data_IF_499402574821
#
_entry.id   IF_499402574821
#
_cell.length_a   1.000
_cell.length_b   1.000
_cell.length_c   1.000
_cell.angle_alpha   90.00
_cell.angle_beta   90.00
_cell.angle_gamma   90.00
#
_symmetry.space_group_name_H-M   'P 1'
#
loop_
_entity.id
_entity.type
_entity.pdbx_description
1 polymer ?
#
# COMPACT_ATOMS: atom_id res chain seq x y z
N UNK A 1 41.94 1.33 -12.47
CA UNK A 1 40.30 0.94 -12.30
C UNK A 1 39.96 1.85 -13.26
N UNK A 2 39.32 1.48 -14.87
CA UNK A 2 39.57 2.51 -15.87
C UNK A 2 38.41 3.65 -15.22
N UNK A 3 38.24 4.81 -15.79
CA UNK A 3 37.36 6.12 -15.52
C UNK A 3 35.99 5.50 -15.69
N UNK A 4 36.10 5.03 -17.24
CA UNK A 4 34.56 4.06 -17.39
C UNK A 4 33.93 3.56 -16.58
N UNK A 5 35.07 2.59 -16.12
CA UNK A 5 34.19 2.15 -14.96
C UNK A 5 33.54 2.17 -13.74
N UNK A 6 33.95 3.72 -13.00
CA UNK A 6 33.50 4.49 -12.22
C UNK A 6 32.35 4.92 -12.39
N UNK A 7 32.20 5.76 -13.82
CA UNK A 7 31.21 6.43 -13.76
C UNK A 7 30.21 5.61 -14.16
N UNK A 8 30.26 4.53 -14.82
CA UNK A 8 28.94 3.28 -15.26
C UNK A 8 28.69 2.49 -13.64
N UNK A 9 29.30 2.85 -12.72
CA UNK A 9 29.10 2.30 -11.12
C UNK A 9 28.07 3.19 -10.20
N UNK A 10 29.01 4.75 -10.87
CA UNK A 10 28.00 5.81 -9.86
C UNK A 10 26.49 6.18 -10.40
N UNK A 11 26.58 5.73 -12.02
CA UNK A 11 25.22 5.55 -12.79
C UNK A 11 24.56 4.43 -12.52
N UNK A 12 25.03 3.34 -12.60
CA UNK A 12 24.13 2.30 -11.71
C UNK A 12 23.49 2.49 -10.11
N UNK A 13 24.22 2.63 -8.98
CA UNK A 13 23.99 3.46 -7.78
C UNK A 13 22.84 4.48 -7.93
N UNK A 14 22.62 5.53 -8.63
CA UNK A 14 22.05 6.78 -8.30
C UNK A 14 20.22 6.22 -9.22
N UNK A 15 20.56 5.72 -10.61
CA UNK A 15 19.83 4.79 -10.85
C UNK A 15 18.73 3.82 -9.99
N UNK A 16 19.34 3.42 -9.20
CA UNK A 16 18.90 1.99 -8.33
C UNK A 16 18.32 2.85 -7.11
N UNK A 17 19.02 4.09 -6.67
CA UNK A 17 18.29 4.43 -5.75
C UNK A 17 17.10 5.06 -6.06
N UNK A 18 17.25 5.97 -7.03
CA UNK A 18 15.95 6.63 -7.72
C UNK A 18 14.91 5.08 -8.20
N UNK A 19 14.90 3.93 -8.20
CA UNK A 19 13.92 3.22 -8.09
C UNK A 19 13.43 2.67 -6.94
N UNK A 20 14.51 2.31 -6.38
CA UNK A 20 14.57 2.03 -5.00
C UNK A 20 13.17 2.91 -4.02
N UNK A 21 13.89 4.01 -3.99
CA UNK A 21 12.83 5.42 -3.84
C UNK A 21 11.30 5.46 -4.31
N UNK A 22 11.12 4.42 -5.41
CA UNK A 22 10.03 4.67 -6.25
C UNK A 22 10.29 6.20 -7.23
N UNK A 23 11.37 6.71 -6.86
CA UNK A 23 11.08 8.29 -7.93
C UNK A 23 11.07 7.98 -9.12
N UNK A 24 11.35 6.75 -9.71
CA UNK A 24 11.45 6.05 -11.21
C UNK A 24 11.03 5.04 -11.22
N UNK A 25 9.93 4.27 -11.95
CA UNK A 25 9.65 3.34 -12.45
C UNK A 25 10.59 2.04 -12.95
N UNK A 26 10.76 2.64 -14.31
CA UNK A 26 11.02 2.36 -15.59
C UNK A 26 13.18 2.10 -15.50
N UNK A 27 13.58 1.18 -16.14
CA UNK A 27 15.02 1.38 -16.18
C UNK A 27 15.78 2.28 -16.73
N UNK A 28 14.79 2.43 -17.99
CA UNK A 28 15.01 3.87 -19.07
C UNK A 28 15.50 5.15 -18.53
N UNK A 29 14.12 5.09 -18.09
CA UNK A 29 13.99 6.57 -17.36
C UNK A 29 14.67 6.93 -16.22
N UNK A 30 15.20 5.93 -15.00
CA UNK A 30 16.04 6.10 -13.73
C UNK A 30 17.99 6.06 -14.27
N UNK A 31 17.95 5.78 -15.81
CA UNK A 31 19.35 5.73 -16.37
C UNK A 31 19.92 6.84 -16.48
N UNK A 32 18.42 7.72 -17.30
CA UNK A 32 18.48 9.04 -18.05
C UNK A 32 18.48 9.68 -16.85
N UNK A 33 17.85 9.57 -16.35
CA UNK A 33 17.98 10.62 -15.03
C UNK A 33 18.68 11.04 -13.84
N UNK A 34 19.86 9.39 -13.52
CA UNK A 34 21.19 9.23 -12.93
C UNK A 34 21.81 9.99 -13.70
N UNK A 35 22.17 9.30 -15.30
CA UNK A 35 23.33 10.02 -16.19
C UNK A 35 23.54 11.37 -15.79
N UNK A 36 22.09 12.21 -16.38
CA UNK A 36 21.92 13.32 -16.33
C UNK A 36 22.30 14.06 -15.08
N UNK A 37 21.97 13.54 -14.06
CA UNK A 37 22.92 14.00 -12.74
C UNK A 37 24.54 14.15 -12.37
N UNK A 38 24.74 13.14 -12.67
CA UNK A 38 26.09 12.59 -12.78
C UNK A 38 27.23 13.32 -13.50
N UNK A 39 26.39 13.13 -15.06
CA UNK A 39 27.25 13.94 -16.17
C UNK A 39 27.22 15.15 -16.30
N UNK A 40 27.89 16.06 -16.26
CA UNK A 40 28.11 17.22 -17.66
C UNK A 40 28.17 17.31 -18.65
N UNK A 41 28.44 16.54 -19.64
CA UNK A 41 27.85 15.87 -20.86
C UNK A 41 26.68 14.86 -20.87
N UNK A 42 26.40 14.29 -21.76
CA UNK A 42 25.68 13.46 -22.16
C UNK A 42 26.55 11.96 -22.44
N UNK A 43 26.12 11.29 -21.56
CA UNK A 43 26.48 9.99 -21.32
C UNK A 43 26.62 8.95 -22.48
N UNK A 44 28.04 8.55 -22.90
CA UNK A 44 27.83 7.50 -23.73
C UNK A 44 27.19 6.08 -23.76
N UNK A 45 26.85 5.43 -24.88
CA UNK A 45 26.16 3.93 -24.37
C UNK A 45 26.70 3.13 -23.43
N UNK A 46 28.04 2.99 -23.62
CA UNK A 46 28.90 2.24 -22.81
C UNK A 46 29.34 2.78 -21.66
N UNK A 47 28.90 3.96 -20.68
CA UNK A 47 28.91 4.56 -19.68
C UNK A 47 27.66 4.19 -19.11
N UNK A 48 26.83 3.50 -19.61
CA UNK A 48 25.69 2.99 -18.97
C UNK A 48 25.41 1.85 -18.79
N UNK A 49 24.83 1.79 -17.21
CA UNK A 49 24.85 -0.10 -16.65
C UNK A 49 23.47 -0.56 -17.64
N UNK A 50 23.81 -2.08 -17.47
CA UNK A 50 22.44 -2.66 -17.73
C UNK A 50 21.26 -2.34 -16.82
N UNK A 51 20.10 -2.83 -16.90
CA UNK A 51 18.50 -3.06 -16.29
C UNK A 51 19.47 -4.73 -14.71
N UNK A 52 20.07 -5.30 -15.27
CA UNK A 52 20.53 -6.75 -14.06
C UNK A 52 21.82 -5.85 -13.42
N UNK A 53 22.64 -4.78 -13.71
CA UNK A 53 23.20 -4.47 -12.94
C UNK A 53 22.65 -3.72 -12.00
N UNK A 54 21.71 -2.52 -12.01
CA UNK A 54 20.77 -1.72 -11.10
C UNK A 54 19.72 -2.17 -10.98
N UNK A 55 19.14 -3.66 -11.04
CA UNK A 55 18.28 -4.93 -10.11
C UNK A 55 19.25 -5.16 -8.97
N UNK A 56 20.22 -5.65 -8.96
CA UNK A 56 21.26 -5.96 -8.45
C UNK A 56 21.18 -5.10 -7.16
N UNK A 57 21.25 -3.94 -7.55
CA UNK A 57 21.42 -2.98 -6.42
C UNK A 57 20.65 -2.27 -5.87
N UNK A 58 19.45 -2.29 -6.65
CA UNK A 58 18.00 -2.02 -5.63
C UNK A 58 17.73 -3.15 -4.93
N UNK A 59 18.43 -4.65 -5.31
CA UNK A 59 17.91 -5.49 -4.44
C UNK A 59 19.12 -5.73 -3.18
N UNK A 60 20.25 -4.81 -2.95
CA UNK A 60 21.25 -4.99 -2.21
C UNK A 60 20.61 -3.99 -1.23
N UNK A 61 20.08 -2.91 -1.95
CA UNK A 61 19.31 -1.81 -0.98
C UNK A 61 18.35 -2.28 -0.17
N UNK A 62 17.33 -2.83 -0.64
CA UNK A 62 16.51 -3.62 -0.36
C UNK A 62 16.45 -4.56 0.91
N UNK A 63 17.55 -5.45 0.83
CA UNK A 63 18.67 -6.09 1.99
C UNK A 63 18.67 -5.64 3.00
N UNK A 64 19.65 -4.38 2.66
CA UNK A 64 20.18 -3.41 4.02
C UNK A 64 18.74 -2.91 4.30
N UNK A 65 17.69 -2.27 4.00
CA UNK A 65 16.96 -1.61 4.72
C UNK A 65 15.76 -2.22 5.23
N UNK A 66 15.57 -3.42 4.42
CA UNK A 66 14.30 -4.27 5.09
C UNK A 66 14.30 -5.21 5.63
N UNK A 67 15.48 -5.92 5.68
CA UNK A 67 15.88 -6.93 6.66
C UNK A 67 14.82 -8.20 6.69
N UNK A 68 14.46 -9.24 7.12
CA UNK A 68 13.84 -9.85 7.97
C UNK A 68 12.55 -9.35 7.33
N UNK A 69 11.55 -8.21 7.63
CA UNK A 69 10.67 -8.04 6.96
C UNK A 69 10.22 -8.20 5.51
N UNK A 70 11.09 -8.03 4.82
CA UNK A 70 11.49 -8.38 3.34
C UNK A 70 10.93 -9.89 3.50
N UNK A 71 11.24 -10.39 3.90
CA UNK A 71 11.14 -12.05 3.83
C UNK A 71 9.65 -12.61 3.78
N UNK A 72 9.50 -11.70 5.21
CA UNK A 72 7.78 -12.06 5.52
C UNK A 72 6.89 -11.66 4.63
N UNK A 73 7.19 -10.40 3.84
CA UNK A 73 6.46 -9.72 3.21
C UNK A 73 6.17 -10.48 1.72
N UNK A 74 7.33 -10.97 1.09
CA UNK A 74 7.69 -12.16 -0.27
C UNK A 74 6.69 -13.72 0.48
N UNK A 75 6.94 -13.84 1.39
CA UNK A 75 5.97 -15.07 2.07
C UNK A 75 4.47 -14.70 1.90
N UNK A 76 4.28 -13.34 2.46
CA UNK A 76 2.81 -12.87 2.35
C UNK A 76 2.15 -12.66 0.80
N UNK A 77 3.15 -12.09 0.01
CA UNK A 77 2.62 -11.78 -1.05
C UNK A 77 2.22 -12.89 -1.98
N UNK A 78 3.34 -14.00 -2.08
CA UNK A 78 2.97 -15.68 -2.31
C UNK A 78 1.68 -15.99 -2.08
N UNK A 79 1.42 -16.08 -1.14
CA UNK A 79 0.18 -16.64 -0.36
C UNK A 79 -1.27 -15.94 -0.94
N UNK A 80 -0.93 -14.59 -1.41
CA UNK A 80 -1.74 -13.71 -2.11
C UNK A 80 -1.82 -14.28 -3.39
N UNK A 81 -1.16 -14.18 -3.88
CA UNK A 81 -0.70 -14.41 -5.58
C UNK A 81 -1.60 -15.62 -5.43
N UNK A 82 -1.06 -16.88 -4.71
CA UNK A 82 -1.39 -18.18 -4.98
C UNK A 82 -3.27 -17.99 -4.90
N UNK A 83 -3.69 -17.59 -3.71
CA UNK A 83 -5.06 -16.98 -3.27
C UNK A 83 -5.57 -16.77 -4.52
N UNK A 84 -5.69 -15.48 -5.16
CA UNK A 84 -5.60 -15.03 -6.63
C UNK A 84 -5.60 -15.68 -7.53
N UNK A 85 -5.08 -16.71 -7.51
CA UNK A 85 -4.57 -17.72 -9.14
C UNK A 85 -5.61 -18.70 -8.69
N UNK A 86 -5.60 -19.32 -7.49
CA UNK A 86 -6.70 -19.84 -7.36
C UNK A 86 -8.57 -19.83 -8.16
N UNK A 87 -8.46 -18.46 -7.63
CA UNK A 87 -9.89 -17.79 -7.78
C UNK A 87 -10.09 -17.39 -9.49
N UNK A 88 -8.86 -17.30 -10.35
CA UNK A 88 -8.57 -17.23 -11.58
C UNK A 88 -7.61 -18.44 -12.78
N UNK A 89 -8.17 -20.00 -11.93
CA UNK A 89 -7.69 -20.81 -12.17
C UNK A 89 -7.77 -21.34 -13.86
N UNK A 90 -9.33 -20.73 -14.30
CA UNK A 90 -10.23 -21.01 -15.76
C UNK A 90 -9.26 -20.02 -16.63
N UNK A 91 -8.59 -18.87 -16.27
CA UNK A 91 -7.68 -18.43 -17.50
C UNK A 91 -5.93 -18.49 -17.24
N UNK A 92 -6.02 -20.04 -16.08
CA UNK A 92 -4.49 -20.25 -16.79
C UNK A 92 -3.30 -18.91 -16.18
N UNK A 93 -3.58 -18.87 -14.84
CA UNK A 93 -2.48 -17.35 -14.18
C UNK A 93 -1.11 -18.51 -14.22
N UNK A 94 -0.46 -17.16 -14.60
CA UNK A 94 1.05 -17.81 -14.37
C UNK A 94 1.49 -16.55 -13.56
N UNK A 95 1.81 -16.67 -12.56
CA UNK A 95 2.93 -16.17 -11.65
C UNK A 95 4.53 -15.24 -12.35
N UNK A 96 4.79 -14.05 -12.81
CA UNK A 96 5.73 -13.71 -12.75
C UNK A 96 6.51 -12.46 -11.87
N UNK A 97 7.47 -11.90 -12.67
CA UNK A 97 8.06 -10.60 -12.00
C UNK A 97 8.80 -10.84 -10.58
N UNK A 98 8.97 -9.94 -9.39
CA UNK A 98 9.64 -9.79 -8.47
C UNK A 98 9.46 -10.29 -7.61
N UNK A 99 7.59 -11.34 -7.47
CA UNK A 99 7.45 -12.36 -6.27
C UNK A 99 7.80 -13.23 -6.54
N UNK A 100 7.89 -13.79 -8.11
CA UNK A 100 7.97 -14.63 -8.35
C UNK A 100 9.52 -15.38 -8.34
N UNK A 101 10.27 -14.50 -8.66
CA UNK A 101 11.63 -14.84 -8.86
C UNK A 101 12.24 -14.06 -6.79
N UNK A 102 11.50 -13.75 -6.31
CA UNK A 102 12.07 -13.45 -4.64
C UNK A 102 12.38 -12.15 -4.57
N UNK A 103 12.98 -11.27 -5.50
CA UNK A 103 13.30 -9.84 -6.07
C UNK A 103 12.29 -8.96 -5.50
N UNK A 104 11.69 -8.81 -4.32
CA UNK A 104 10.70 -7.99 -3.67
C UNK A 104 11.47 -7.17 -3.19
N UNK A 105 10.77 -5.69 -3.31
CA UNK A 105 11.53 -4.85 -2.23
C UNK A 105 9.73 -4.10 -1.92
N UNK A 106 9.90 -3.15 -0.79
CA UNK A 106 8.79 -2.39 -0.55
C UNK A 106 8.20 -1.91 -1.55
N UNK A 107 7.13 -2.15 -1.24
CA UNK A 107 5.98 -1.64 -2.63
C UNK A 107 6.08 -2.69 -4.15
N UNK A 108 6.47 -3.91 -3.75
CA UNK A 108 6.39 -3.92 -5.05
C UNK A 108 4.87 -4.59 -5.26
N UNK A 109 4.87 -4.58 -6.42
CA UNK A 109 3.09 -5.19 -7.37
C UNK A 109 3.30 -6.96 -7.48
N UNK A 110 2.41 -7.66 -7.96
CA UNK A 110 1.91 -8.78 -8.12
C UNK A 110 1.89 -8.80 -9.12
N UNK A 111 2.80 -9.36 -10.18
CA UNK A 111 2.34 -9.51 -11.01
C UNK A 111 1.68 -10.94 -12.20
N UNK A 112 0.84 -11.01 -12.68
CA UNK A 112 0.33 -11.81 -13.08
C UNK A 112 0.29 -12.24 -14.70
N UNK A 113 0.67 -13.03 -15.55
CA UNK A 113 -0.06 -13.26 -16.64
C UNK A 113 -1.19 -13.83 -16.70
N UNK A 114 -2.58 -13.62 -17.27
CA UNK A 114 -3.68 -14.54 -18.21
C UNK A 114 -3.94 -14.53 -19.55
N UNK A 115 -4.60 -15.79 -19.61
CA UNK A 115 -4.95 -16.25 -20.69
C UNK A 115 -6.46 -16.43 -21.38
N UNK A 116 -7.00 -15.20 -21.92
CA UNK A 116 -8.30 -15.33 -22.21
C UNK A 116 -9.09 -14.33 -23.08
N UNK A 117 -9.50 -14.98 -24.14
CA UNK A 117 -10.37 -13.93 -25.49
C UNK A 117 -11.10 -13.24 -24.79
N UNK A 118 -11.75 -12.93 -23.36
CA UNK A 118 -13.03 -12.38 -22.76
C UNK A 118 -12.04 -11.55 -22.01
N UNK A 119 -12.10 -9.91 -21.39
CA UNK A 119 -11.86 -9.73 -20.48
C UNK A 119 -13.08 -9.34 -19.33
N UNK A 120 -14.18 -9.06 -20.29
CA UNK A 120 -15.29 -9.30 -18.93
C UNK A 120 -15.60 -10.35 -18.33
N UNK A 121 -14.99 -12.00 -19.12
CA UNK A 121 -14.85 -12.85 -17.93
C UNK A 121 -13.80 -13.00 -17.25
N UNK A 122 -13.01 -12.11 -16.77
CA UNK A 122 -12.33 -12.22 -15.93
C UNK A 122 -12.80 -10.83 -15.02
N UNK A 123 -12.75 -9.72 -15.43
CA UNK A 123 -14.00 -8.49 -14.44
C UNK A 123 -14.89 -9.31 -14.11
N UNK A 124 -16.50 -9.90 -14.11
CA UNK A 124 -17.07 -10.44 -13.86
C UNK A 124 -16.48 -11.26 -12.55
N UNK A 125 -15.25 -11.66 -12.16
CA UNK A 125 -14.81 -12.51 -11.06
C UNK A 125 -14.50 -11.66 -10.38
N UNK A 126 -13.96 -10.53 -10.39
CA UNK A 126 -13.59 -9.21 -9.59
C UNK A 126 -14.77 -8.55 -8.94
N UNK A 127 -15.48 -8.73 -9.64
CA UNK A 127 -17.39 -7.66 -9.53
C UNK A 127 -17.94 -8.86 -8.31
N UNK A 128 -17.79 -9.85 -8.93
CA UNK A 128 -18.78 -10.88 -8.06
C UNK A 128 -17.83 -11.35 -6.52
N UNK A 129 -16.58 -10.79 -6.50
CA UNK A 129 -15.97 -11.16 -5.50
C UNK A 129 -15.45 -9.97 -4.75
N UNK A 130 -16.09 -8.57 -5.36
CA UNK A 130 -15.64 -7.34 -4.48
C UNK A 130 -14.38 -6.35 -4.73
N UNK A 131 -13.59 -7.15 -5.51
CA UNK A 131 -12.26 -6.44 -6.11
C UNK A 131 -12.71 -5.23 -6.30
N UNK A 132 -12.07 -4.38 -5.86
CA UNK A 132 -11.36 -2.68 -6.49
C UNK A 132 -10.44 -3.26 -7.49
N UNK A 133 -10.96 -2.83 -9.30
CA UNK A 133 -10.19 -3.38 -9.65
C UNK A 133 -10.29 -1.91 -11.16
N UNK A 134 -9.19 -1.71 -12.08
CA UNK A 134 -9.51 -0.75 -13.33
C UNK A 134 -8.43 -1.51 -14.54
N UNK A 135 -9.18 -1.47 -15.36
CA UNK A 135 -8.73 -1.49 -17.19
C UNK A 135 -7.98 -0.65 -18.02
N UNK A 136 -7.05 -0.99 -17.73
CA UNK A 136 -5.92 -0.07 -18.84
C UNK A 136 -5.60 -0.81 -19.71
N UNK A 137 -5.80 -0.21 -21.32
CA UNK A 137 -5.39 -0.48 -22.48
C UNK A 137 -4.51 -0.05 -23.15
N UNK A 138 -2.73 -0.65 -23.22
CA UNK A 138 -1.70 -0.18 -23.94
C UNK A 138 -1.52 -0.06 -25.27
N UNK A 139 -1.10 1.06 -26.11
CA UNK A 139 -1.09 0.15 -27.34
C UNK A 139 0.47 0.04 -27.43
N UNK A 140 1.02 -0.94 -27.65
CA UNK A 140 2.72 -1.15 -28.45
C UNK A 140 3.17 -1.14 -29.30
N UNK A 141 3.45 -0.24 -30.49
CA UNK A 141 4.23 -0.44 -31.44
C UNK A 141 5.26 -0.85 -31.91
N UNK A 142 5.42 -2.42 -31.82
CA UNK A 142 6.82 -2.84 -32.19
C UNK A 142 7.02 -3.27 -33.57
N UNK A 143 8.61 -3.48 -34.45
CA UNK A 143 8.16 -3.57 -36.02
C UNK A 143 7.60 -3.31 -36.84
N UNK A 144 6.87 -1.84 -36.87
CA UNK A 144 5.60 -1.55 -37.23
C UNK A 144 4.53 -2.15 -36.81
N UNK A 145 4.35 -2.81 -36.22
CA UNK A 145 3.15 -4.30 -35.71
C UNK A 145 2.62 -2.94 -34.55
N UNK A 146 1.29 -2.54 -34.48
CA UNK A 146 0.80 -2.16 -33.04
C UNK A 146 -0.51 -3.24 -32.62
N UNK A 147 0.54 -3.83 -31.23
CA UNK A 147 -0.31 -4.39 -30.73
C UNK A 147 -0.80 -3.70 -29.22
N UNK A 148 -2.18 -4.40 -28.99
CA UNK A 148 -2.63 -3.58 -27.86
C UNK A 148 -2.95 -5.21 -26.45
N UNK A 149 -2.19 -4.41 -25.40
CA UNK A 149 -2.24 -5.10 -24.03
C UNK A 149 -3.05 -4.41 -23.26
N UNK A 150 -3.88 -5.70 -22.52
CA UNK A 150 -4.92 -5.61 -21.22
C UNK A 150 -4.28 -5.35 -20.22
N UNK A 151 -3.99 -4.52 -19.30
CA UNK A 151 -3.65 -4.74 -17.74
C UNK A 151 -4.88 -4.48 -16.96
N UNK A 152 -4.88 -5.58 -15.97
CA UNK A 152 -5.88 -5.24 -14.88
C UNK A 152 -5.66 -4.56 -13.22
N UNK A 153 -5.50 -3.87 -13.28
CA UNK A 153 -4.92 -3.35 -11.72
C UNK A 153 -6.22 -3.67 -10.90
N UNK A 154 -5.62 -4.67 -9.85
CA UNK A 154 -6.68 -4.92 -8.70
C UNK A 154 -6.17 -4.90 -7.35
N UNK A 155 -6.65 -4.00 -6.83
CA UNK A 155 -6.60 -3.42 -5.45
C UNK A 155 -6.93 -4.42 -4.29
N UNK A 156 -6.04 -4.90 -3.07
CA UNK A 156 -6.34 -5.68 -2.47
C UNK A 156 -5.26 -5.88 -1.48
N UNK A 157 -4.80 -6.04 -0.36
CA UNK A 157 -3.91 -6.14 0.77
C UNK A 157 -2.29 -5.78 -0.31
N UNK A 158 -2.26 -6.79 -1.57
CA UNK A 158 -1.52 -6.21 -1.84
C UNK A 158 -1.69 -5.42 -3.56
N UNK A 159 -1.38 -4.69 -4.24
CA UNK A 159 -1.38 -4.60 -5.31
C UNK A 159 -1.13 -5.51 -6.63
N UNK A 160 -2.05 -5.84 -7.60
CA UNK A 160 -2.18 -6.71 -8.69
C UNK A 160 -1.69 -5.95 -10.04
N UNK A 161 -0.90 -6.74 -10.45
CA UNK A 161 -0.94 -6.06 -12.08
C UNK A 161 -0.82 -7.32 -12.98
N UNK A 162 -2.15 -7.54 -13.79
CA UNK A 162 -2.33 -8.48 -14.24
C UNK A 162 -3.10 -8.47 -15.96
N UNK A 163 -1.65 -9.00 -16.47
CA UNK A 163 -1.39 -8.44 -18.53
C UNK A 163 -1.95 -10.14 -18.87
N UNK A 164 -3.22 -9.55 -20.08
CA UNK A 164 -3.89 -10.27 -20.55
C UNK A 164 -3.47 -10.77 -21.65
N UNK A 165 -3.25 -12.08 -22.58
CA UNK A 165 -2.84 -12.35 -23.45
C UNK A 165 -4.37 -13.50 -24.06
N UNK A 166 -3.94 -13.49 -25.34
CA UNK A 166 -5.07 -13.82 -25.90
C UNK A 166 -4.98 -16.03 -25.39
N UNK A 167 -6.15 -16.48 -25.11
CA UNK A 167 -5.92 -18.05 -24.77
C UNK A 167 -5.11 -18.47 -25.22
N UNK A 168 -4.89 -18.65 -26.21
CA UNK A 168 -3.90 -19.52 -27.33
C UNK A 168 -2.55 -19.47 -27.20
N UNK A 169 -1.81 -18.00 -26.58
CA UNK A 169 -0.91 -17.64 -25.87
C UNK A 169 -0.16 -18.21 -24.83
N UNK A 170 -1.04 -19.50 -24.14
CA UNK A 170 -1.04 -19.74 -22.68
C UNK A 170 0.47 -20.15 -22.81
N UNK A 171 0.60 -21.23 -23.74
CA UNK A 171 1.96 -21.86 -23.92
C UNK A 171 3.42 -21.03 -24.64
N UNK A 172 3.11 -19.92 -24.87
CA UNK A 172 3.94 -18.61 -25.71
C UNK A 172 5.26 -18.44 -24.37
N UNK A 173 6.09 -18.46 -25.01
CA UNK A 173 7.45 -18.15 -24.00
C UNK A 173 7.60 -16.61 -24.34
N UNK A 174 7.35 -16.33 -23.37
CA UNK A 174 7.89 -14.61 -23.27
C UNK A 174 9.26 -14.48 -22.77
N UNK A 175 10.32 -13.27 -23.28
CA UNK A 175 11.34 -12.90 -23.28
C UNK A 175 10.94 -11.62 -22.16
N UNK A 176 11.96 -11.64 -20.95
CA UNK A 176 12.72 -10.63 -19.61
C UNK A 176 13.21 -9.64 -20.62
N UNK A 177 13.03 -8.38 -20.56
CA UNK A 177 13.20 -7.13 -21.07
C UNK A 177 14.68 -6.92 -19.83
N UNK A 178 14.71 -7.35 -18.62
CA UNK A 178 15.59 -7.22 -18.13
C UNK A 178 17.02 -8.11 -18.55
N UNK A 179 16.38 -9.56 -18.58
CA UNK A 179 17.62 -10.21 -18.91
C UNK A 179 17.61 -10.64 -20.54
N UNK A 180 16.68 -10.40 -21.28
CA UNK A 180 16.46 -10.75 -22.59
C UNK A 180 16.38 -12.56 -22.48
N UNK A 181 16.34 -13.48 -21.42
CA UNK A 181 16.52 -14.68 -21.20
C UNK A 181 14.54 -15.05 -21.23
N UNK A 182 13.96 -15.89 -21.39
CA UNK A 182 12.34 -16.85 -21.16
C UNK A 182 12.14 -16.37 -19.59
N UNK A 183 10.91 -15.23 -19.64
CA UNK A 183 10.81 -14.92 -18.31
C UNK A 183 10.78 -16.27 -17.00
N UNK A 184 10.91 -16.10 -16.20
CA UNK A 184 10.69 -16.95 -15.07
C UNK A 184 9.06 -17.06 -14.54
N UNK A 185 8.96 -17.84 -14.53
CA UNK A 185 6.68 -18.21 -14.36
C UNK A 185 6.35 -19.34 -13.62
N UNK A 186 6.06 -18.85 -12.76
CA UNK A 186 5.23 -20.02 -11.93
C UNK A 186 3.39 -20.41 -12.27
N UNK A 187 2.94 -21.81 -12.40
CA UNK A 187 1.49 -22.40 -12.64
C UNK A 187 1.18 -22.30 -10.91
N UNK A 188 -0.32 -22.29 -10.90
CA UNK A 188 -0.66 -22.57 -9.98
C UNK A 188 -0.25 -23.65 -8.79
N UNK A 189 0.16 -25.03 -9.00
CA UNK A 189 1.33 -26.09 -9.01
C UNK A 189 3.01 -25.72 -8.61
N UNK A 190 3.12 -25.28 -9.30
CA UNK A 190 4.72 -24.56 -9.61
C UNK A 190 5.30 -23.99 -8.13
N UNK A 191 3.78 -22.55 -7.68
CA UNK A 191 3.68 -21.49 -6.78
C UNK A 191 3.46 -22.52 -5.64
N UNK A 192 2.34 -22.98 -5.08
CA UNK A 192 2.35 -24.33 -4.06
C UNK A 192 3.69 -25.26 -3.63
N UNK A 193 4.45 -25.54 -4.94
CA UNK A 193 5.68 -26.30 -4.59
C UNK A 193 6.60 -25.28 -3.72
N UNK A 194 6.75 -24.14 -4.48
CA UNK A 194 7.80 -23.22 -4.34
C UNK A 194 7.80 -22.88 -2.76
N UNK A 195 6.32 -22.43 -2.81
CA UNK A 195 5.81 -21.98 -0.98
C UNK A 195 6.13 -22.70 0.03
N UNK A 196 5.95 -24.75 -0.15
CA UNK A 196 5.87 -25.49 0.39
C UNK A 196 7.66 -25.53 0.78
N UNK A 197 8.08 -25.68 -0.03
CA UNK A 197 10.03 -25.48 -0.19
C UNK A 197 10.44 -24.63 0.70
N UNK A 198 9.99 -23.59 0.46
CA UNK A 198 10.72 -22.24 0.90
C UNK A 198 9.71 -21.99 2.45
N UNK A 199 8.77 -22.43 2.64
CA UNK A 199 8.03 -22.31 3.68
C UNK A 199 7.69 -23.21 4.10
N UNK A 200 8.54 -24.34 4.68
CA UNK A 200 7.74 -25.63 4.86
C UNK A 200 7.01 -26.05 6.10
N UNK A 201 6.72 -24.92 7.49
CA UNK A 201 5.92 -24.41 8.58
C UNK A 201 4.42 -24.40 7.95
N UNK A 202 4.35 -23.98 6.93
CA UNK A 202 2.99 -22.94 6.21
C UNK A 202 2.16 -24.32 6.00
N UNK A 203 1.06 -24.12 6.20
CA UNK A 203 -0.08 -24.92 5.51
C UNK A 203 -0.99 -23.96 4.98
N UNK A 204 -1.10 -24.21 3.58
CA UNK A 204 -1.19 -23.54 2.35
C UNK A 204 -2.78 -23.24 2.53
N UNK A 205 -3.32 -24.34 2.90
CA UNK A 205 -5.11 -24.50 2.98
C UNK A 205 -5.41 -23.28 4.06
N UNK A 206 -5.13 -23.57 5.38
CA UNK A 206 -5.05 -22.80 6.48
C UNK A 206 -4.83 -21.55 6.13
N UNK A 207 -3.72 -21.26 5.71
CA UNK A 207 -3.56 -19.69 5.60
C UNK A 207 -4.31 -19.08 4.49
N UNK A 208 -4.45 -19.06 3.08
CA UNK A 208 -5.94 -19.24 2.05
C UNK A 208 -7.60 -19.20 2.82
N UNK A 209 -7.22 -20.46 3.70
CA UNK A 209 -9.02 -20.09 4.19
C UNK A 209 -8.81 -18.51 5.70
N UNK A 210 -7.36 -18.95 6.08
CA UNK A 210 -7.51 -17.50 6.87
C UNK A 210 -7.65 -15.78 6.29
N UNK A 211 -6.97 -16.23 4.85
CA UNK A 211 -7.48 -14.57 4.05
C UNK A 211 -8.41 -14.44 3.70
N UNK A 212 -9.24 -15.88 3.19
CA UNK A 212 -10.61 -15.16 2.77
C UNK A 212 -12.11 -15.27 3.89
N UNK A 213 -11.01 -15.48 5.46
CA UNK A 213 -12.00 -15.00 6.55
C UNK A 213 -11.68 -13.36 6.89
N UNK A 214 -10.11 -12.90 6.55
CA UNK A 214 -9.42 -11.89 7.03
C UNK A 214 -10.82 -10.29 6.61
N UNK A 215 -11.42 -9.83 7.84
CA UNK A 215 -11.96 -9.00 7.27
C UNK A 215 -10.93 -7.81 6.69
N UNK A 216 -11.27 -7.17 5.77
CA UNK A 216 -10.78 -5.95 4.96
C UNK A 216 -10.64 -4.78 6.59
N UNK A 217 -10.05 -4.27 6.98
CA UNK A 217 -9.97 -3.37 8.23
C UNK A 217 -10.35 -1.47 7.29
N UNK A 218 -10.12 -1.60 6.18
CA UNK A 218 -10.92 -0.47 5.64
C UNK A 218 -12.27 -0.20 4.95
N UNK A 219 -12.40 -1.48 4.86
CA UNK A 219 -14.26 -1.75 4.90
C UNK A 219 -14.77 -1.65 6.25
N UNK A 220 -14.35 -2.06 7.18
CA UNK A 220 -14.73 -2.04 8.84
C UNK A 220 -14.86 -0.52 9.16
N UNK A 221 -13.46 0.07 9.13
CA UNK A 221 -13.32 1.85 9.52
C UNK A 221 -14.13 2.83 8.35
N UNK A 222 -14.45 2.14 6.68
CA UNK A 222 -15.73 2.88 6.32
C UNK A 222 -17.62 2.62 6.83
N UNK A 223 -17.47 1.74 7.06
CA UNK A 223 -18.56 1.03 8.10
C UNK A 223 -18.94 1.64 9.28
N UNK A 224 -18.10 2.11 10.08
CA UNK A 224 -17.95 2.83 11.16
C UNK A 224 -17.92 4.63 10.66
N UNK A 225 -17.16 5.48 9.60
CA UNK A 225 -17.81 6.08 9.54
C UNK A 225 -19.24 6.84 8.59
N UNK A 226 -19.47 5.92 8.18
CA UNK A 226 -20.38 6.38 7.56
C UNK A 226 -21.90 6.43 8.84
N UNK A 227 -21.82 6.26 9.16
CA UNK A 227 -23.06 6.83 10.21
C UNK A 227 -23.29 8.11 10.70
N UNK A 228 -22.03 8.63 11.12
CA UNK A 228 -21.14 9.79 11.28
C UNK A 228 -22.11 10.91 11.05
N UNK A 229 -22.24 10.84 9.33
CA UNK A 229 -22.93 11.94 8.76
C UNK A 229 -24.07 12.43 9.78
N UNK A 230 -24.95 11.06 9.93
CA UNK A 230 -26.26 11.30 10.63
C UNK A 230 -25.76 12.12 12.22
N UNK A 231 -24.90 11.75 12.91
CA UNK A 231 -24.74 12.49 14.22
C UNK A 231 -24.16 13.81 14.77
N UNK A 232 -25.49 14.67 15.23
CA UNK A 232 -25.27 15.88 14.89
C UNK A 232 -24.72 16.53 16.35
N UNK A 233 -24.06 17.62 16.22
CA UNK A 233 -23.43 17.79 17.48
C UNK A 233 -23.73 19.78 17.63
N UNK A 234 -23.29 19.77 19.55
CA UNK A 234 -23.87 21.12 19.74
C UNK A 234 -23.26 22.51 19.13
N UNK A 235 -24.27 23.05 18.40
CA UNK A 235 -23.45 24.36 17.07
C UNK A 235 -22.66 24.98 18.21
N UNK A 236 -23.09 25.13 19.32
CA UNK A 236 -22.09 25.97 20.24
C UNK A 236 -20.25 25.86 20.28
N UNK A 237 -20.18 24.38 19.89
CA UNK A 237 -19.01 23.89 20.04
C UNK A 237 -18.10 23.13 19.00
N UNK A 238 -19.33 22.86 17.89
CA UNK A 238 -19.11 21.96 16.72
C UNK A 238 -19.92 22.45 15.64
N UNK A 239 -19.68 24.35 15.21
CA UNK A 239 -20.32 24.95 14.22
C UNK A 239 -20.18 24.24 12.80
N UNK A 240 -19.24 23.02 12.79
CA UNK A 240 -19.11 22.38 11.16
C UNK A 240 -20.39 21.53 11.16
N UNK A 241 -20.99 20.97 12.05
CA UNK A 241 -22.10 20.50 12.29
C UNK A 241 -22.34 19.13 12.40
N UNK A 242 -21.70 18.11 11.64
CA UNK A 242 -21.86 16.52 11.74
C UNK A 242 -20.18 16.32 12.41
N UNK A 243 -20.25 14.54 12.99
CA UNK A 243 -19.29 13.90 13.66
C UNK A 243 -18.09 13.66 12.35
N UNK A 244 -19.04 13.37 10.81
CA UNK A 244 -18.47 12.71 10.03
C UNK A 244 -17.55 14.04 9.18
N UNK A 245 -18.14 14.89 8.83
CA UNK A 245 -17.76 16.50 7.76
C UNK A 245 -16.78 16.82 9.31
N UNK A 246 -16.79 16.95 10.70
CA UNK A 246 -15.68 16.63 11.66
C UNK A 246 -14.67 16.37 11.61
N UNK A 247 -14.23 15.05 11.33
CA UNK A 247 -13.44 14.05 11.42
C UNK A 247 -12.80 14.07 10.01
N UNK A 248 -13.22 14.21 8.80
CA UNK A 248 -12.58 14.50 7.45
C UNK A 248 -11.75 15.60 7.25
N UNK A 249 -12.35 16.51 8.33
CA UNK A 249 -11.23 18.34 7.98
C UNK A 249 -10.07 17.85 9.58
N UNK A 250 -10.33 17.12 10.70
CA UNK A 250 -9.69 16.78 11.16
C UNK A 250 -8.21 16.13 10.51
N UNK A 251 -8.72 14.41 9.66
CA UNK A 251 -7.83 14.24 9.06
C UNK A 251 -7.20 15.00 7.99
N UNK A 252 -7.64 16.03 7.21
CA UNK A 252 -6.71 16.63 5.82
C UNK A 252 -6.15 17.98 6.44
N UNK A 253 -5.91 18.19 8.08
CA UNK A 253 -5.09 18.71 8.91
C UNK A 253 -4.13 18.04 9.27
N UNK A 254 -4.27 16.44 9.64
CA UNK A 254 -3.34 15.69 9.77
C UNK A 254 -2.21 15.57 8.61
N UNK A 255 -3.19 15.42 7.56
CA UNK A 255 -2.66 14.88 6.28
C UNK A 255 -1.31 15.87 5.83
N UNK A 256 -2.00 17.43 6.36
CA UNK A 256 -0.73 18.58 5.78
C UNK A 256 0.42 18.45 6.59
N UNK A 257 0.34 17.92 7.73
CA UNK A 257 1.34 18.32 9.19
C UNK A 257 1.83 16.79 8.97
N UNK A 258 1.04 15.46 9.35
CA UNK A 258 2.15 14.11 9.32
C UNK A 258 1.80 13.01 7.79
N UNK A 259 1.79 13.57 6.65
CA UNK A 259 1.54 12.81 5.48
C UNK A 259 1.97 11.51 5.05
N UNK A 260 2.64 10.97 6.28
CA UNK A 260 3.29 10.04 6.01
C UNK A 260 3.37 9.03 7.07
N UNK A 261 2.57 9.42 8.02
CA UNK A 261 2.33 8.81 9.64
C UNK A 261 0.73 7.97 9.46
N UNK A 262 0.65 6.53 9.13
CA UNK A 262 -0.66 6.07 8.78
C UNK A 262 -1.42 6.26 10.26
N UNK A 263 -0.21 5.75 11.02
CA UNK A 263 -0.98 5.24 12.24
C UNK A 263 -1.83 6.60 12.81
N UNK A 264 -1.32 8.18 12.99
CA UNK A 264 -1.72 9.58 13.43
C UNK A 264 -2.67 9.61 12.57
N UNK A 265 -2.73 9.52 11.25
CA UNK A 265 -3.66 9.87 10.18
C UNK A 265 -5.02 9.01 10.21
N UNK A 266 -4.67 7.38 10.79
CA UNK A 266 -5.91 6.86 11.09
C UNK A 266 -6.72 7.22 12.82
N UNK A 267 -5.81 7.35 13.49
CA UNK A 267 -6.31 7.69 14.62
C UNK A 267 -6.71 9.69 14.62
N UNK A 268 -6.69 10.36 13.34
CA UNK A 268 -7.34 11.84 13.27
C UNK A 268 -8.87 11.40 12.57
N UNK A 269 -9.04 10.30 11.75
CA UNK A 269 -10.08 9.98 10.82
C UNK A 269 -11.35 9.26 11.93
N UNK A 270 -10.20 8.42 12.96
CA UNK A 270 -11.34 7.22 13.79
C UNK A 270 -11.78 7.82 14.74
N UNK A 271 -11.08 8.85 15.74
CA UNK A 271 -11.10 9.29 16.92
C UNK A 271 -12.86 9.34 17.63
N UNK A 272 -13.32 9.99 16.80
CA UNK A 272 -14.89 9.93 17.07
C UNK A 272 -16.00 8.96 16.74
N UNK A 273 -15.84 7.96 15.97
CA UNK A 273 -16.33 6.96 15.42
C UNK A 273 -17.55 6.39 16.57
N UNK A 274 -16.81 5.83 17.70
CA UNK A 274 -17.62 5.89 19.19
C UNK A 274 -18.90 6.50 19.13
N UNK A 275 -19.00 8.13 18.76
CA UNK A 275 -19.97 8.90 18.92
C UNK A 275 -21.43 8.55 18.27
N UNK A 276 -21.33 7.45 16.99
CA UNK A 276 -22.65 7.06 16.50
C UNK A 276 -22.60 5.53 17.12
N UNK A 277 -22.01 4.59 18.17
CA UNK A 277 -22.49 3.73 18.74
C UNK A 277 -22.58 4.23 19.99
N UNK A 278 -22.07 4.97 20.67
CA UNK A 278 -22.10 5.12 22.43
C UNK A 278 -22.05 6.34 22.64
N UNK A 279 -22.60 7.49 22.66
CA UNK A 279 -22.43 8.94 22.76
C UNK A 279 -21.90 9.29 24.06
N UNK A 280 -22.59 8.59 24.65
CA UNK A 280 -22.41 8.92 26.24
C UNK A 280 -20.62 8.24 26.45
N UNK A 281 -20.39 7.28 25.83
CA UNK A 281 -18.87 6.74 26.58
C UNK A 281 -18.31 6.31 24.88
N UNK A 282 -18.51 7.28 24.08
CA UNK A 282 -17.66 7.32 22.80
C UNK A 282 -16.09 6.34 22.28
N UNK A 283 -15.20 6.88 23.64
CA UNK A 283 -13.95 6.39 23.24
C UNK A 283 -13.91 4.89 23.25
N UNK A 284 -14.60 4.38 24.50
CA UNK A 284 -14.59 2.79 24.94
C UNK A 284 -15.66 1.82 23.58
N UNK A 285 -16.47 2.59 23.38
CA UNK A 285 -17.09 2.15 21.94
C UNK A 285 -16.51 2.01 20.54
N UNK A 286 -15.65 3.31 20.52
CA UNK A 286 -14.54 3.41 19.64
C UNK A 286 -13.30 2.42 19.73
N UNK A 287 -12.87 2.06 20.81
CA UNK A 287 -11.64 0.67 21.16
C UNK A 287 -12.30 -0.46 21.03
N UNK A 288 -13.38 -0.56 21.24
CA UNK A 288 -14.21 -1.73 21.17
C UNK A 288 -14.57 -2.62 19.65
N UNK A 289 -14.98 -1.12 19.08
CA UNK A 289 -15.25 -1.47 17.52
C UNK A 289 -14.25 -2.02 16.53
N UNK A 290 -12.92 -1.06 16.95
CA UNK A 290 -11.45 -1.15 16.24
C UNK A 290 -10.58 -2.21 16.73
N UNK A 291 -11.03 -3.12 18.19
CA UNK A 291 -10.48 -4.11 18.43
C UNK A 291 -9.36 -4.85 17.66
N UNK A 292 -8.00 -5.45 17.35
CA UNK A 292 -7.55 -6.22 16.15
C UNK A 292 -7.31 -5.11 15.45
N UNK A 293 -8.16 -4.18 14.62
CA UNK A 293 -8.13 -3.97 13.35
C UNK A 293 -6.74 -2.07 13.31
N UNK A 294 -6.10 -1.77 14.65
CA UNK A 294 -5.40 -0.60 14.58
C UNK A 294 -4.61 -1.42 15.71
N UNK A 295 -3.18 -0.59 15.30
CA UNK A 295 -2.24 -0.19 16.13
C UNK A 295 -2.30 0.13 17.43
N UNK A 296 -1.22 -0.31 18.20
CA UNK A 296 -1.23 0.20 19.66
C UNK A 296 -1.20 1.88 20.11
N UNK A 297 0.05 2.59 18.83
CA UNK A 297 -0.25 3.80 18.75
C UNK A 297 -1.46 4.41 18.61
N UNK A 298 -2.41 3.93 17.60
CA UNK A 298 -3.41 4.38 16.95
C UNK A 298 -4.53 4.33 18.08
N UNK A 299 -4.32 3.17 18.78
CA UNK A 299 -5.54 2.99 19.82
C UNK A 299 -4.94 3.90 20.99
N UNK A 300 -3.74 4.23 21.91
CA UNK A 300 -3.34 4.97 22.72
C UNK A 300 -4.01 6.73 22.14
N UNK A 301 -3.73 7.13 21.04
CA UNK A 301 -3.87 8.12 20.37
C UNK A 301 -5.47 8.28 20.64
N UNK A 302 -6.13 7.32 19.92
CA UNK A 302 -7.58 7.72 20.32
C UNK A 302 -8.28 7.12 21.37
N UNK A 303 -7.55 6.72 22.34
CA UNK A 303 -7.87 6.57 23.46
C UNK A 303 -7.84 7.49 24.64
N UNK A 304 -7.00 8.33 24.35
CA UNK A 304 -6.27 9.22 25.18
C UNK A 304 -6.82 10.97 24.81
N UNK A 305 -7.69 11.14 23.70
CA UNK A 305 -7.88 12.05 23.11
C UNK A 305 -8.82 13.38 23.78
N UNK A 306 -9.79 12.89 24.65
CA UNK A 306 -10.34 13.39 25.39
C UNK A 306 -9.68 13.93 26.92
N UNK A 307 -8.73 12.87 27.25
CA UNK A 307 -7.87 13.28 28.35
C UNK A 307 -6.70 14.28 27.92
N UNK A 308 -6.45 14.61 26.94
CA UNK A 308 -5.77 15.60 26.08
C UNK A 308 -6.45 17.13 26.15
N UNK A 309 -7.63 17.06 26.10
CA UNK A 309 -8.55 18.03 26.26
C UNK A 309 -8.78 19.09 28.13
N UNK A 310 -8.64 17.78 28.86
CA UNK A 310 -8.40 17.78 30.04
C UNK A 310 -7.13 18.40 30.28
N UNK A 311 -6.42 17.94 30.12
CA UNK A 311 -4.87 18.43 30.28
C UNK A 311 -4.36 19.76 29.62
N UNK A 312 -5.08 20.26 28.52
CA UNK A 312 -5.14 21.21 28.34
C UNK A 312 -5.92 22.78 29.27
N UNK A 313 -7.00 21.79 29.75
CA UNK A 313 -7.59 22.70 30.27
C UNK A 313 -7.37 22.90 32.07
N UNK A 314 -5.92 22.02 31.91
CA UNK A 314 -5.55 21.80 33.75
C UNK A 314 -6.44 20.83 34.52
N UNK A 315 -6.92 20.30 33.97
CA UNK A 315 -8.04 19.45 34.98
C UNK A 315 -8.03 18.17 35.25
N UNK A 316 -7.07 17.93 34.75
CA UNK A 316 -5.84 16.26 34.86
C UNK A 316 -5.16 16.59 36.40
N UNK A 317 -5.92 15.53 36.86
CA UNK A 317 -5.02 15.03 38.09
C UNK A 317 -3.22 14.32 38.03
N UNK A 318 -2.68 15.08 39.01
CA UNK A 318 -0.99 15.08 39.15
C UNK A 318 -0.24 13.63 38.47
N UNK A 319 -1.14 12.30 38.71
CA UNK A 319 -0.67 10.63 38.24
C UNK A 319 -0.93 10.97 36.99
N UNK A 320 -2.57 11.20 36.37
CA UNK A 320 -2.57 11.16 34.97
C UNK A 320 -1.87 11.64 34.01
N UNK A 321 -1.54 13.26 34.72
CA UNK A 321 -0.75 13.88 34.07
C UNK A 321 0.87 13.42 33.66
N UNK A 322 1.48 12.67 34.74
CA UNK A 322 2.50 12.53 34.68
C UNK A 322 2.36 11.04 33.67
N UNK A 323 1.63 9.94 33.35
CA UNK A 323 1.25 8.72 33.21
C UNK A 323 1.02 9.30 31.47
N UNK A 324 0.64 10.52 31.14
CA UNK A 324 0.86 11.13 29.67
C UNK A 324 1.74 11.63 29.36
N UNK A 325 2.28 11.91 30.20
CA UNK A 325 3.52 13.34 29.77
C UNK A 325 4.59 11.97 29.70
N UNK A 326 4.57 10.89 30.15
CA UNK A 326 5.68 9.87 30.24
C UNK A 326 5.48 9.05 28.89
N UNK A 327 4.45 9.25 27.91
CA UNK A 327 4.23 8.30 26.84
C UNK A 327 5.35 9.13 25.48
N UNK A 328 5.67 8.04 24.86
CA UNK A 328 6.47 8.38 23.68
C UNK A 328 5.00 8.91 22.94
N UNK A 329 4.23 9.10 22.67
CA UNK A 329 3.40 9.09 21.71
C UNK A 329 2.55 10.44 22.51
N UNK A 330 3.05 11.32 23.60
CA UNK A 330 2.59 12.80 24.10
C UNK A 330 2.18 13.49 23.29
N UNK A 331 3.50 13.79 22.33
CA UNK A 331 3.48 15.10 21.40
C UNK A 331 2.74 14.77 20.22
N UNK A 332 2.51 13.83 19.93
CA UNK A 332 1.26 13.14 18.70
C UNK A 332 0.10 13.21 19.46
N UNK A 333 -0.38 12.57 20.45
CA UNK A 333 -1.65 13.04 21.17
C UNK A 333 -1.63 14.52 21.07
N UNK A 334 -0.65 15.58 21.80
CA UNK A 334 -1.19 16.86 21.67
C UNK A 334 -1.62 17.81 20.31
N UNK A 335 -0.84 17.14 19.42
CA UNK A 335 -1.41 17.34 17.49
C UNK A 335 -2.61 17.20 17.58
N UNK A 336 -3.12 15.71 17.38
CA UNK A 336 -4.65 15.44 17.30
C UNK A 336 -5.47 16.22 17.73
N UNK A 337 -5.53 16.98 19.30
CA UNK A 337 -5.86 17.60 20.13
C UNK A 337 -5.97 18.94 19.20
N UNK A 338 -4.76 19.79 18.97
CA UNK A 338 -4.65 20.80 18.13
C UNK A 338 -5.75 20.86 16.90
N UNK A 339 -5.65 19.89 16.11
CA UNK A 339 -6.22 19.28 14.99
C UNK A 339 -7.21 19.38 15.25
N UNK A 340 -8.15 18.87 15.96
CA UNK A 340 -9.45 18.35 16.81
C UNK A 340 -10.27 19.66 17.10
N UNK A 341 -9.00 20.85 17.80
CA UNK A 341 -9.81 21.79 17.52
C UNK A 341 -9.93 22.44 16.67
N UNK A 342 -8.93 22.47 15.78
CA UNK A 342 -8.84 23.18 14.79
C UNK A 342 -9.82 22.83 12.98
N UNK A 343 -10.13 21.89 13.64
CA UNK A 343 -11.00 21.00 12.20
C UNK A 343 -12.60 21.62 12.80
N UNK A 344 -13.02 22.51 13.46
CA UNK A 344 -14.29 23.16 13.25
C UNK A 344 -14.71 24.09 12.96
N UNK A 345 -14.63 24.12 11.80
CA UNK A 345 -14.46 24.99 10.09
C UNK A 345 -15.95 25.13 9.23
N UNK A 346 -16.86 25.87 9.69
CA UNK A 346 -18.13 25.56 8.50
C UNK A 346 -17.60 25.49 6.98
N UNK A 347 -18.16 25.11 6.43
CA UNK A 347 -17.73 25.14 4.90
C UNK A 347 -16.39 25.14 4.01
N UNK A 348 -15.44 24.51 5.08
CA UNK A 348 -13.72 23.88 4.62
C UNK A 348 -14.05 22.94 3.79
N UNK A 349 -13.10 22.55 2.86
CA UNK A 349 -13.21 21.53 1.94
C UNK A 349 -12.58 20.71 2.46
N UNK A 350 -12.90 19.77 2.54
CA UNK A 350 -12.70 18.02 2.57
C UNK A 350 -12.95 17.13 1.57
N UNK A 351 -11.87 16.31 1.75
CA UNK A 351 -12.38 15.07 0.81
C UNK A 351 -13.66 13.73 1.01
N UNK A 352 -13.61 12.94 0.37
CA UNK A 352 -14.81 11.86 0.96
C UNK A 352 -13.99 10.97 1.59
N UNK A 353 -14.77 10.20 2.67
CA UNK A 353 -14.42 9.17 2.76
C UNK A 353 -13.71 7.67 2.17
N UNK A 354 -14.07 7.73 1.22
CA UNK A 354 -12.93 6.63 0.09
C UNK A 354 -11.97 7.14 -0.11
N UNK A 355 -11.77 8.70 -0.30
CA UNK A 355 -10.45 9.44 -0.66
C UNK A 355 -9.46 9.41 0.92
N UNK A 356 -10.08 9.46 1.80
CA UNK A 356 -9.81 9.52 2.93
C UNK A 356 -9.09 8.24 3.21
N UNK A 357 -9.81 7.29 3.16
CA UNK A 357 -9.33 5.95 3.62
C UNK A 357 -8.28 5.09 2.61
N UNK A 358 -8.58 5.28 1.05
CA UNK A 358 -7.62 5.21 -0.37
C UNK A 358 -6.43 6.00 0.24
N UNK A 359 -5.82 6.72 0.40
CA UNK A 359 -4.93 7.62 0.81
C UNK A 359 -4.16 6.84 2.09
N UNK A 360 -4.85 6.37 2.95
CA UNK A 360 -3.97 5.87 4.24
C UNK A 360 -3.84 3.97 3.60
N UNK A 361 -4.62 3.52 3.13
CA UNK A 361 -4.34 2.45 2.60
C UNK A 361 -2.93 2.35 1.67
N UNK A 362 -3.03 3.10 0.85
CA UNK A 362 -1.75 3.54 0.46
C UNK A 362 -0.34 3.80 0.84
N UNK A 363 -0.77 4.50 2.24
CA UNK A 363 0.60 4.56 2.69
C UNK A 363 0.71 3.07 3.67
N UNK A 364 -0.22 2.49 4.35
CA UNK A 364 0.00 1.26 4.67
C UNK A 364 0.80 0.25 3.81
N UNK A 365 0.63 0.17 2.46
CA UNK A 365 1.06 -0.43 1.36
C UNK A 365 2.13 0.12 1.17
N UNK A 366 2.97 1.25 1.28
CA UNK A 366 4.13 1.93 1.39
C UNK A 366 4.90 1.22 2.23
N UNK A 367 4.39 1.45 3.52
CA UNK A 367 5.32 1.22 5.01
C UNK A 367 5.08 -0.62 5.44
N UNK A 368 4.36 -1.38 4.48
CA UNK A 368 4.59 -2.76 4.83
C UNK A 368 5.11 -3.64 4.08
#
# INVERSE_FOLDING_TARGET
MNHVNKLRQAIAFEAARLMYERVESEYFTAKRKAAKRLCKRSAKPEDLPSNAEIRELVQAFARMHEGEKRNQNLRDMRLHALRLMRQLRRFRPRLIGSVMTGHVRHGSDIDLHLFSDSIEAITNVFESDGYQFEVERKQVVKHNEARIFTHIHVRDRFNFELTVYAADQAHYVFKSSITGKAIERASIRELEELITREYPDVNLDEEIAAQEQAVDPFQMFRLLLLPLETVKQSPRFHPEGDVLYHSLQVFELAKDTRPYDEEFLLASLLHDVGKALDPADHVEAALSALDGLITERTRFLIANHMLALEYKAGALGAKARHELESSPDFEDLMLLRELDTAGRVPGAAVGTIDEALDFVRELSRANG
#
